data_IF_951679799821
#
_entry.id   IF_951679799821
#
_cell.length_a   1.000
_cell.length_b   1.000
_cell.length_c   1.000
_cell.angle_alpha   90.00
_cell.angle_beta   90.00
_cell.angle_gamma   90.00
#
_symmetry.space_group_name_H-M   'P 1'
#
loop_
_entity.id
_entity.type
_entity.pdbx_description
1 polymer ?
#
# COMPACT_ATOMS: atom_id res chain seq x y z
N UNK A 1 6.26 -4.85 -17.16
CA UNK A 1 5.23 -4.66 -16.46
C UNK A 1 5.40 -3.65 -15.67
N UNK A 2 4.08 -2.91 -15.10
CA UNK A 2 4.10 -1.59 -14.55
C UNK A 2 3.71 -1.69 -13.10
N UNK A 3 4.47 -0.71 -12.18
CA UNK A 3 3.72 -1.19 -11.15
C UNK A 3 3.10 -0.61 -10.20
N UNK A 4 1.92 -1.09 -9.85
CA UNK A 4 0.64 0.07 -8.88
C UNK A 4 0.68 -0.03 -7.71
N UNK A 5 0.60 0.89 -7.17
CA UNK A 5 0.12 1.26 -5.63
C UNK A 5 -1.29 0.93 -5.23
N UNK A 6 -1.95 0.51 -4.45
CA UNK A 6 -3.11 0.31 -3.74
C UNK A 6 -3.19 0.43 -2.34
N UNK A 7 -3.65 1.89 -2.70
CA UNK A 7 -3.85 2.47 -0.63
C UNK A 7 -5.12 2.42 -0.35
N UNK A 8 -5.49 2.73 0.66
CA UNK A 8 -6.49 3.26 1.61
C UNK A 8 -5.88 4.42 2.46
N UNK A 9 -6.90 5.53 2.68
CA UNK A 9 -6.90 6.16 3.57
C UNK A 9 -6.91 5.59 5.01
N UNK A 10 -5.98 6.74 6.24
CA UNK A 10 -6.51 6.42 7.37
C UNK A 10 -7.68 6.76 7.66
N UNK A 11 -8.56 5.51 8.79
CA UNK A 11 -9.86 5.76 9.70
C UNK A 11 -10.40 5.33 8.13
N UNK A 12 -10.17 4.75 6.97
CA UNK A 12 -11.39 4.43 5.89
C UNK A 12 -11.84 2.50 6.73
N UNK A 13 -10.99 2.36 7.79
CA UNK A 13 -11.82 0.82 8.30
C UNK A 13 -12.40 1.30 9.79
N UNK A 14 -12.23 2.64 10.03
CA UNK A 14 -13.26 2.31 11.51
C UNK A 14 -14.67 1.84 10.96
N UNK A 15 -14.93 1.31 10.51
CA UNK A 15 -16.35 0.96 10.50
C UNK A 15 -16.21 -0.24 11.04
N UNK A 16 -15.43 -1.26 11.19
CA UNK A 16 -14.99 -2.19 11.29
C UNK A 16 -15.09 -2.81 12.76
N UNK A 17 -16.02 -3.82 13.28
CA UNK A 17 -15.56 -3.71 14.65
C UNK A 17 -14.70 -4.51 14.97
N UNK A 18 -13.91 -4.11 16.54
CA UNK A 18 -13.11 -4.73 17.35
C UNK A 18 -12.62 -6.47 17.31
N UNK A 19 -14.08 -7.49 17.47
CA UNK A 19 -14.05 -8.40 17.19
C UNK A 19 -14.07 -9.03 15.39
N UNK A 20 -14.03 -8.59 14.78
CA UNK A 20 -13.88 -8.22 13.12
C UNK A 20 -12.58 -8.75 12.97
N UNK A 21 -11.39 -8.28 13.35
CA UNK A 21 -10.18 -8.01 12.92
C UNK A 21 -9.41 -9.08 13.06
N UNK A 22 -9.30 -9.91 13.38
CA UNK A 22 -9.14 -11.35 13.28
C UNK A 22 -9.41 -11.76 11.87
N UNK A 23 -11.07 -11.43 11.76
CA UNK A 23 -10.97 -12.39 10.17
C UNK A 23 -10.94 -11.61 8.75
N UNK A 24 -10.82 -9.94 9.43
CA UNK A 24 -10.30 -9.12 7.94
C UNK A 24 -8.66 -9.22 8.01
N UNK A 25 -8.07 -9.83 9.09
CA UNK A 25 -6.69 -10.16 8.88
C UNK A 25 -6.02 -11.40 8.24
N UNK A 26 -6.74 -12.19 8.28
CA UNK A 26 -7.05 -13.41 7.58
C UNK A 26 -7.24 -13.63 6.04
N UNK A 27 -8.63 -12.75 5.57
CA UNK A 27 -8.76 -12.53 4.65
C UNK A 27 -7.69 -11.65 3.70
N UNK A 28 -7.47 -10.83 4.35
CA UNK A 28 -6.40 -10.10 3.63
C UNK A 28 -4.82 -10.77 3.28
N UNK A 29 -4.20 -11.24 4.35
CA UNK A 29 -3.44 -12.24 3.85
C UNK A 29 -3.49 -13.37 3.16
N UNK A 30 -4.82 -14.15 2.89
CA UNK A 30 -5.15 -14.91 1.73
C UNK A 30 -5.24 -14.06 0.25
N UNK A 31 -5.25 -13.04 0.45
CA UNK A 31 -5.36 -12.11 -1.06
C UNK A 31 -3.54 -12.22 -0.95
N UNK A 32 -2.88 -11.54 0.19
CA UNK A 32 -1.54 -11.43 -0.27
C UNK A 32 -0.90 -12.81 -0.46
N UNK A 33 -0.98 -13.82 0.00
CA UNK A 33 -0.36 -15.05 -0.29
C UNK A 33 -1.06 -15.21 -1.57
N UNK A 34 -2.16 -15.23 -2.10
CA UNK A 34 -2.53 -15.54 -3.78
C UNK A 34 -1.69 -14.51 -4.71
N UNK A 35 -1.67 -13.34 -4.63
CA UNK A 35 -0.58 -12.22 -4.89
C UNK A 35 0.78 -12.77 -5.15
N UNK A 36 1.31 -13.66 -3.92
CA UNK A 36 2.69 -13.53 -3.70
C UNK A 36 2.21 -14.62 -4.37
N UNK A 37 2.07 -16.10 -4.64
CA UNK A 37 2.06 -16.85 -5.21
C UNK A 37 2.12 -17.14 -6.81
N UNK A 38 1.32 -15.91 -7.36
CA UNK A 38 1.49 -15.17 -8.76
C UNK A 38 2.37 -14.71 -9.05
N UNK A 39 3.54 -14.11 -7.85
CA UNK A 39 4.60 -13.45 -8.63
C UNK A 39 4.83 -12.20 -9.24
N UNK A 40 3.07 -10.96 -8.54
CA UNK A 40 3.24 -9.89 -8.49
C UNK A 40 2.77 -9.07 -7.42
N UNK A 41 2.97 -9.30 -5.95
CA UNK A 41 3.37 -8.83 -5.24
C UNK A 41 4.70 -8.29 -4.83
N UNK A 42 4.98 -7.06 -4.90
CA UNK A 42 6.54 -6.17 -4.58
C UNK A 42 5.95 -6.17 -2.89
N UNK A 43 5.43 -5.60 -2.52
CA UNK A 43 5.47 -5.45 -0.98
C UNK A 43 4.18 -5.07 -0.71
N UNK A 44 3.93 -4.67 0.74
CA UNK A 44 2.56 -4.25 1.70
C UNK A 44 3.04 -3.77 2.79
N UNK A 45 2.05 -3.05 3.32
CA UNK A 45 1.72 -2.67 4.71
C UNK A 45 0.64 -2.08 5.28
N UNK A 46 0.41 -2.13 6.54
CA UNK A 46 -0.46 -1.20 7.23
C UNK A 46 0.82 -0.10 8.07
N UNK A 47 -0.11 1.58 8.06
CA UNK A 47 0.85 2.31 8.64
C UNK A 47 0.16 2.91 9.83
N UNK A 48 1.36 3.15 10.88
CA UNK A 48 0.86 3.34 12.45
C UNK A 48 0.11 5.11 12.55
N UNK A 49 -0.95 4.95 12.70
CA UNK A 49 -1.74 6.19 13.02
C UNK A 49 -1.20 7.57 13.68
N UNK A 50 -0.90 8.20 12.62
CA UNK A 50 -0.29 9.50 13.66
C UNK A 50 1.11 9.91 13.86
N UNK A 51 1.64 8.76 13.48
CA UNK A 51 3.00 8.35 13.93
C UNK A 51 3.87 8.09 13.00
N UNK A 52 3.73 10.34 11.99
CA UNK A 52 4.45 10.57 11.12
C UNK A 52 5.71 11.62 11.56
N UNK A 53 6.53 11.25 10.83
CA UNK A 53 7.73 12.73 11.14
C UNK A 53 7.99 13.46 10.01
N UNK A 54 8.11 14.50 9.85
CA UNK A 54 8.55 15.33 8.40
C UNK A 54 9.87 16.09 8.10
N UNK A 55 10.69 15.13 7.28
CA UNK A 55 12.56 15.93 7.46
C UNK A 55 12.00 16.99 6.39
N UNK A 56 12.67 18.56 6.55
CA UNK A 56 13.12 19.59 5.51
C UNK A 56 14.18 18.74 4.75
N UNK A 57 14.10 19.23 3.83
CA UNK A 57 15.48 19.84 2.90
C UNK A 57 16.49 20.69 3.49
N UNK A 58 16.60 20.55 4.98
CA UNK A 58 17.92 21.38 5.70
C UNK A 58 18.08 20.25 6.41
N UNK A 59 17.42 18.70 6.61
CA UNK A 59 17.17 18.19 7.38
C UNK A 59 16.81 17.81 8.94
N UNK A 60 16.21 18.93 9.03
CA UNK A 60 15.49 19.46 9.85
C UNK A 60 14.23 17.99 10.45
N UNK A 61 14.17 17.46 11.24
CA UNK A 61 13.13 16.38 11.75
C UNK A 61 11.64 17.23 12.65
N UNK A 62 10.34 17.58 12.34
CA UNK A 62 9.89 17.70 13.53
C UNK A 62 8.85 16.40 13.19
N UNK A 63 7.99 16.54 13.47
CA UNK A 63 6.39 15.91 14.16
C UNK A 63 5.46 16.18 13.28
N UNK A 64 4.91 15.38 13.05
CA UNK A 64 3.51 15.20 11.84
C UNK A 64 2.50 14.38 11.79
N UNK A 65 1.70 14.43 11.03
CA UNK A 65 1.61 14.64 9.48
C UNK A 65 1.44 16.61 10.08
N UNK A 66 1.82 16.68 8.76
CA UNK A 66 1.57 18.34 8.48
C UNK A 66 0.80 18.34 6.91
N UNK A 67 -0.11 20.06 7.18
CA UNK A 67 -0.76 20.17 8.14
C UNK A 67 -1.81 18.82 8.90
N UNK A 68 -2.14 18.76 10.60
CA UNK A 68 -2.37 17.66 11.05
C UNK A 68 -4.00 17.11 10.75
N UNK A 69 -4.70 17.66 9.96
CA UNK A 69 -6.14 17.55 9.49
C UNK A 69 -5.61 17.12 7.94
N UNK A 70 -4.37 16.70 7.50
CA UNK A 70 -4.39 16.33 6.04
C UNK A 70 -4.64 14.63 6.16
N UNK A 71 -5.49 14.46 4.44
CA UNK A 71 -5.96 12.91 4.99
C UNK A 71 -4.21 12.19 4.22
N UNK A 72 -4.08 11.28 4.97
CA UNK A 72 -2.75 9.97 5.46
C UNK A 72 -3.10 9.17 5.14
N UNK A 73 -2.15 8.02 4.10
CA UNK A 73 -2.42 6.66 3.65
C UNK A 73 -2.40 5.99 5.16
N UNK A 74 -4.02 5.25 5.40
CA UNK A 74 -3.81 4.13 6.23
C UNK A 74 -2.85 2.90 6.21
N UNK A 75 -2.79 2.26 4.90
CA UNK A 75 -2.10 0.96 4.45
C UNK A 75 -2.39 1.25 2.59
N UNK A 76 -1.54 0.17 2.21
CA UNK A 76 -0.57 0.31 0.98
C UNK A 76 -0.66 -1.64 0.48
N UNK A 77 -0.92 -1.74 -0.80
CA UNK A 77 0.31 -2.73 -1.43
C UNK A 77 0.83 -2.24 -3.05
N UNK A 78 1.68 -2.86 -2.82
CA UNK A 78 2.95 -2.20 -4.23
C UNK A 78 2.44 -3.52 -4.97
N UNK A 79 1.98 -3.54 -6.53
CA UNK A 79 1.89 -5.49 -7.41
C UNK A 79 2.73 -4.80 -8.76
N UNK A 80 3.29 -5.43 -9.03
CA UNK A 80 3.56 -5.46 -10.52
C UNK A 80 3.06 -6.17 -11.75
N UNK A 81 2.45 -5.76 -12.44
CA UNK A 81 1.45 -6.47 -13.46
C UNK A 81 1.41 -6.05 -14.67
N UNK A 82 1.08 -6.65 -15.66
CA UNK A 82 1.23 -6.67 -17.25
C UNK A 82 0.38 -5.65 -17.46
N UNK A 83 -0.77 -4.87 -16.83
CA UNK A 83 -1.52 -4.40 -17.04
C UNK A 83 -2.75 -3.13 -16.17
N UNK A 84 -3.22 -2.06 -16.30
CA UNK A 84 -4.33 -1.48 -15.23
C UNK A 84 -5.26 -2.62 -14.96
N UNK A 85 -5.52 -3.03 -15.93
CA UNK A 85 -6.54 -4.08 -15.61
C UNK A 85 -6.48 -5.62 -14.84
N UNK A 86 -5.66 -5.86 -14.56
CA UNK A 86 -5.15 -6.78 -13.53
C UNK A 86 -4.64 -6.01 -12.22
N UNK A 87 -3.90 -4.73 -12.20
CA UNK A 87 -4.50 -4.24 -11.02
C UNK A 87 -5.20 -3.74 -10.25
N UNK A 88 -6.71 -3.39 -11.03
CA UNK A 88 -8.13 -3.31 -10.46
C UNK A 88 -8.59 -4.58 -10.32
N UNK A 89 -8.46 -6.10 -11.14
CA UNK A 89 -8.70 -6.86 -10.39
C UNK A 89 -7.87 -7.61 -9.37
N UNK A 90 -6.64 -7.50 -9.08
CA UNK A 90 -6.08 -6.90 -7.69
C UNK A 90 -6.66 -6.21 -6.38
N UNK A 91 -7.38 -4.79 -6.91
CA UNK A 91 -7.43 -4.11 -6.26
C UNK A 91 -8.84 -4.25 -5.56
N UNK A 92 -9.22 -5.12 -6.44
CA UNK A 92 -10.72 -5.52 -6.01
C UNK A 92 -10.93 -6.25 -5.28
N UNK A 93 -9.92 -7.76 -5.09
CA UNK A 93 -9.58 -8.56 -3.97
C UNK A 93 -9.56 -8.10 -2.66
N UNK A 94 -8.12 -7.06 -2.62
CA UNK A 94 -8.10 -6.43 -1.41
C UNK A 94 -9.28 -5.60 -1.01
N UNK A 95 -9.82 -4.77 -1.84
CA UNK A 95 -10.66 -3.56 -1.25
C UNK A 95 -12.11 -4.89 -0.19
N UNK A 96 -12.40 -5.98 -0.86
CA UNK A 96 -13.56 -6.61 -0.16
C UNK A 96 -12.56 -7.77 0.99
N UNK A 97 -11.39 -7.91 0.73
CA UNK A 97 -10.85 -8.65 2.03
C UNK A 97 -10.57 -7.35 3.04
N UNK A 98 -9.84 -6.37 3.23
CA UNK A 98 -9.71 -5.64 3.92
C UNK A 98 -11.06 -4.43 4.09
N UNK A 99 -12.55 -4.45 3.58
CA UNK A 99 -13.42 -4.38 3.59
C UNK A 99 -13.61 -2.50 4.12
N UNK A 100 -12.47 -1.78 3.08
CA UNK A 100 -12.57 -0.85 2.54
C UNK A 100 -12.12 -0.68 1.19
N UNK A 101 -12.63 1.01 0.73
CA UNK A 101 -12.31 0.77 -0.97
C UNK A 101 -10.77 1.42 -1.01
N UNK A 102 -10.12 0.95 -1.99
CA UNK A 102 -9.11 1.09 -2.76
C UNK A 102 -9.11 2.38 -3.84
N UNK A 103 -7.81 3.06 -3.59
CA UNK A 103 -7.34 3.39 -4.51
C UNK A 103 -6.02 3.27 -5.44
N UNK A 104 -6.28 3.77 -6.91
CA UNK A 104 -5.15 2.38 -7.30
C UNK A 104 -4.48 3.36 -8.02
N UNK A 105 -3.18 3.71 -8.16
CA UNK A 105 -2.13 4.42 -9.07
C UNK A 105 -1.20 3.60 -9.61
N UNK A 106 -0.65 4.37 -10.91
CA UNK A 106 0.40 3.44 -11.44
C UNK A 106 1.47 4.35 -10.91
N UNK A 107 2.69 3.30 -10.46
CA UNK A 107 3.89 4.32 -10.53
C UNK A 107 4.67 4.33 -11.34
N UNK A 108 5.23 5.79 -11.22
CA UNK A 108 6.51 6.18 -12.63
C UNK A 108 7.44 5.74 -13.16
N UNK A 109 7.66 4.72 -14.15
CA UNK A 109 9.01 4.19 -14.44
C UNK A 109 10.00 4.79 -13.76
N UNK A 110 10.84 4.07 -12.96
CA UNK A 110 12.32 4.52 -12.75
C UNK A 110 13.63 3.95 -12.93
N UNK A 111 13.74 3.74 -14.37
CA UNK A 111 14.82 2.86 -15.39
C UNK A 111 16.28 2.63 -14.56
N UNK A 112 16.87 3.91 -13.73
CA UNK A 112 18.06 3.86 -13.00
C UNK A 112 18.01 3.46 -11.76
N UNK A 113 16.92 4.19 -11.00
CA UNK A 113 16.66 3.37 -9.96
C UNK A 113 16.73 1.54 -9.88
N UNK A 114 16.02 1.23 -10.74
CA UNK A 114 15.42 -0.27 -11.14
C UNK A 114 17.03 -1.27 -11.69
N UNK A 115 17.79 -0.11 -12.19
CA UNK A 115 18.94 -0.53 -12.66
C UNK A 115 20.06 -0.87 -11.26
N UNK A 116 19.92 0.23 -10.22
CA UNK A 116 20.75 -0.34 -8.83
C UNK A 116 20.29 -1.33 -8.16
N UNK A 117 19.03 -1.24 -7.80
CA UNK A 117 18.77 -2.46 -6.72
C UNK A 117 19.20 -3.61 -7.93
N UNK A 118 18.60 -3.96 -9.09
CA UNK A 118 19.61 -5.22 -10.03
C UNK A 118 21.09 -5.38 -9.66
N UNK A 119 21.28 -4.51 -9.65
CA UNK A 119 23.17 -4.18 -9.14
C UNK A 119 23.11 -4.97 -7.74
N UNK A 120 22.77 -4.20 -7.27
CA UNK A 120 22.52 -4.57 -5.41
C UNK A 120 22.10 -6.21 -5.43
N UNK A 121 21.60 -6.79 -6.28
CA UNK A 121 21.07 -8.40 -6.07
C UNK A 121 19.47 -8.24 -5.53
N UNK A 122 18.68 -7.00 -5.64
CA UNK A 122 17.71 -6.50 -5.13
C UNK A 122 16.49 -6.59 -6.06
#
# INVERSE_FOLDING_TARGET
MARYLISFDDGAMDHIPDEDWPAVGKASHAVVQDAVDAGVFVFGAGLERQRASIVATDGTATDGPYPETKAVIGGFVIIDVASREEALTWAARIADSCRCAQEVRELMPDPETDAMLRRAGR
#
